data_IF_541629980522
#
_entry.id   IF_541629980522
#
_cell.length_a   1.000
_cell.length_b   1.000
_cell.length_c   1.000
_cell.angle_alpha   90.00
_cell.angle_beta   90.00
_cell.angle_gamma   90.00
#
_symmetry.space_group_name_H-M   'P 1'
#
loop_
_entity.id
_entity.type
_entity.pdbx_description
1 polymer ?
#
# COMPACT_ATOMS: atom_id res chain seq x y z
N UNK A 1 58.28 -1.43 -11.31
CA UNK A 1 57.50 -2.85 -10.50
C UNK A 1 56.14 -3.10 -11.34
N UNK A 2 55.21 -2.16 -10.62
CA UNK A 2 53.75 -2.58 -10.70
C UNK A 2 53.12 -2.35 -12.15
N UNK A 3 53.46 -1.80 -13.17
CA UNK A 3 53.43 -1.57 -14.54
C UNK A 3 54.05 -2.91 -15.00
N UNK A 4 54.65 -4.08 -14.37
CA UNK A 4 54.86 -4.59 -15.45
C UNK A 4 54.52 -6.12 -14.96
N UNK A 5 53.84 -5.90 -13.98
CA UNK A 5 52.89 -6.85 -12.86
C UNK A 5 51.48 -6.84 -13.58
N UNK A 6 51.11 -5.69 -13.76
CA UNK A 6 49.76 -5.71 -14.61
C UNK A 6 49.89 -5.87 -15.96
N UNK A 7 50.50 -5.40 -16.54
CA UNK A 7 51.35 -5.98 -17.81
C UNK A 7 51.26 -7.55 -18.11
N UNK A 8 51.76 -8.57 -17.14
CA UNK A 8 51.51 -9.89 -17.02
C UNK A 8 50.13 -10.31 -16.74
N UNK A 9 49.86 -9.70 -15.94
CA UNK A 9 48.41 -10.38 -15.66
C UNK A 9 47.16 -9.95 -16.76
N UNK A 10 47.23 -8.74 -17.42
CA UNK A 10 46.55 -8.62 -18.60
C UNK A 10 47.25 -9.89 -19.60
N UNK A 11 48.36 -9.99 -20.17
CA UNK A 11 48.82 -10.81 -21.07
C UNK A 11 48.35 -12.21 -20.84
N UNK A 12 48.20 -12.83 -19.43
CA UNK A 12 47.83 -13.94 -18.81
C UNK A 12 46.31 -14.43 -19.13
N UNK A 13 45.81 -13.28 -18.80
CA UNK A 13 43.67 -13.25 -19.10
C UNK A 13 43.72 -13.50 -20.89
N UNK A 14 44.66 -12.75 -21.48
CA UNK A 14 44.41 -13.06 -22.90
C UNK A 14 44.85 -13.90 -23.58
N UNK A 15 45.67 -14.70 -23.14
CA UNK A 15 46.19 -16.42 -23.46
C UNK A 15 45.30 -17.51 -22.90
N UNK A 16 44.20 -17.22 -22.14
CA UNK A 16 43.28 -17.98 -21.90
C UNK A 16 41.34 -17.32 -22.22
N UNK A 17 41.49 -17.14 -23.48
CA UNK A 17 40.27 -16.42 -23.77
C UNK A 17 39.18 -17.18 -23.65
N UNK A 18 39.13 -17.97 -24.14
CA UNK A 18 37.41 -19.16 -23.18
C UNK A 18 37.08 -19.06 -22.21
N UNK A 19 38.23 -19.52 -21.37
CA UNK A 19 38.22 -19.40 -19.42
C UNK A 19 37.80 -18.13 -18.80
N UNK A 20 38.77 -17.10 -19.52
CA UNK A 20 38.35 -15.71 -18.83
C UNK A 20 37.25 -15.07 -19.81
N UNK A 21 36.22 -15.77 -20.70
CA UNK A 21 35.18 -15.24 -21.44
C UNK A 21 34.14 -15.53 -20.54
N UNK A 22 34.49 -17.26 -20.32
CA UNK A 22 32.87 -18.13 -19.38
C UNK A 22 32.81 -17.45 -18.08
N UNK A 23 34.09 -17.13 -17.19
CA UNK A 23 34.28 -16.78 -16.16
C UNK A 23 33.17 -14.99 -15.67
N UNK A 24 34.16 -14.39 -16.48
CA UNK A 24 33.50 -13.11 -17.08
C UNK A 24 31.87 -12.91 -17.10
N UNK A 25 31.40 -13.78 -18.18
CA UNK A 25 29.89 -13.78 -18.30
C UNK A 25 29.27 -14.34 -17.08
N UNK A 26 29.54 -15.59 -16.87
CA UNK A 26 28.77 -16.05 -15.67
C UNK A 26 28.84 -15.15 -14.14
N UNK A 27 29.96 -13.90 -14.18
CA UNK A 27 29.48 -13.31 -13.25
C UNK A 27 28.94 -11.74 -13.66
N UNK A 28 28.87 -11.77 -14.84
CA UNK A 28 28.00 -10.56 -15.11
C UNK A 28 26.45 -11.23 -15.54
N UNK A 29 26.16 -12.40 -15.83
CA UNK A 29 24.98 -12.87 -15.94
C UNK A 29 24.58 -12.53 -14.05
N UNK A 30 25.04 -12.99 -13.17
CA UNK A 30 25.08 -13.47 -11.89
C UNK A 30 24.44 -11.66 -11.26
N UNK A 31 25.34 -11.12 -11.31
CA UNK A 31 25.10 -9.81 -10.68
C UNK A 31 23.44 -8.69 -11.65
N UNK A 32 23.75 -8.83 -12.87
CA UNK A 32 23.06 -8.61 -13.17
C UNK A 32 21.31 -8.94 -12.80
N UNK A 33 21.27 -10.42 -12.64
CA UNK A 33 20.15 -10.96 -12.17
C UNK A 33 19.57 -10.50 -10.82
N UNK A 34 20.49 -10.67 -10.16
CA UNK A 34 20.21 -10.04 -8.53
C UNK A 34 19.49 -8.51 -8.39
N UNK A 35 20.34 -7.84 -9.41
CA UNK A 35 20.34 -6.17 -9.58
C UNK A 35 18.82 -5.58 -9.85
N UNK A 36 18.58 -6.83 -10.71
CA UNK A 36 17.31 -6.45 -11.72
C UNK A 36 15.65 -7.05 -10.56
N UNK A 37 16.33 -8.23 -10.08
CA UNK A 37 14.95 -8.48 -9.00
C UNK A 37 15.17 -7.80 -8.01
N UNK A 38 15.96 -7.16 -7.09
CA UNK A 38 15.93 -6.05 -6.00
C UNK A 38 14.99 -4.86 -6.81
N UNK A 39 15.55 -4.45 -7.52
CA UNK A 39 15.27 -3.32 -8.39
C UNK A 39 13.87 -3.44 -8.35
N UNK A 40 13.27 -4.40 -9.26
CA UNK A 40 11.68 -4.73 -9.51
C UNK A 40 10.56 -5.11 -8.45
N UNK A 41 11.60 -5.53 -6.78
CA UNK A 41 11.31 -5.85 -5.52
C UNK A 41 10.84 -4.92 -5.01
N UNK A 42 11.58 -3.99 -4.88
CA UNK A 42 11.21 -2.55 -4.46
C UNK A 42 10.42 -1.86 -5.24
N UNK A 43 10.50 -1.72 -6.73
CA UNK A 43 9.27 -0.85 -7.20
C UNK A 43 7.83 -1.58 -6.75
N UNK A 44 8.17 -3.24 -6.98
CA UNK A 44 6.63 -3.45 -6.74
C UNK A 44 6.53 -3.27 -5.34
N UNK A 45 6.68 -3.15 -4.17
CA UNK A 45 6.46 -3.22 -2.66
C UNK A 45 5.62 -1.32 -3.27
N UNK A 46 6.57 -0.34 -3.77
CA UNK A 46 6.05 1.01 -3.55
C UNK A 46 5.23 0.95 -4.35
N UNK A 47 4.93 0.39 -5.39
CA UNK A 47 3.42 0.31 -5.74
C UNK A 47 2.51 -0.25 -4.99
N UNK A 48 2.17 -1.11 -4.68
CA UNK A 48 1.85 -1.86 -3.64
C UNK A 48 1.58 -0.87 -2.36
N UNK A 49 1.99 -0.47 -1.82
CA UNK A 49 2.19 0.82 -1.04
C UNK A 49 1.80 1.78 -1.05
N UNK A 50 1.20 2.37 -2.84
CA UNK A 50 0.92 3.46 -3.32
C UNK A 50 -0.59 2.95 -3.00
N UNK A 51 -1.18 1.95 -3.60
CA UNK A 51 -2.14 1.41 -3.77
C UNK A 51 -3.17 1.23 -2.69
N UNK A 52 -2.63 0.78 -1.62
CA UNK A 52 -2.77 0.33 -0.07
C UNK A 52 -3.41 2.04 0.39
N UNK A 53 -2.16 2.83 0.31
CA UNK A 53 -2.35 4.25 1.09
C UNK A 53 -3.56 5.02 0.22
N UNK A 54 -4.02 4.97 -1.17
CA UNK A 54 -5.39 4.88 -2.10
C UNK A 54 -6.65 4.50 -1.44
N UNK A 55 -6.23 2.85 -1.13
CA UNK A 55 -7.59 2.54 -0.52
C UNK A 55 -7.94 2.81 1.10
N UNK A 56 -6.84 3.71 1.71
CA UNK A 56 -7.53 4.02 2.64
C UNK A 56 -6.87 3.68 3.87
N UNK A 57 -5.41 4.18 3.83
CA UNK A 57 -4.79 3.69 6.03
C UNK A 57 -5.01 4.70 6.35
N UNK A 58 -6.06 5.37 6.28
CA UNK A 58 -6.32 7.02 6.82
C UNK A 58 -8.16 7.06 6.89
N UNK A 59 -8.54 6.33 6.76
CA UNK A 59 -10.42 6.29 6.67
C UNK A 59 -10.57 5.98 8.05
N UNK A 60 -11.28 6.56 8.48
CA UNK A 60 -12.08 6.03 10.14
C UNK A 60 -13.61 6.47 10.05
N UNK A 61 -14.35 5.67 10.29
CA UNK A 61 -15.75 5.29 10.28
C UNK A 61 -16.39 5.59 11.36
N UNK A 62 -17.35 7.52 11.35
CA UNK A 62 -17.86 7.64 12.80
C UNK A 62 -19.48 7.08 12.82
N UNK A 63 -19.62 6.46 13.34
CA UNK A 63 -21.22 6.21 13.58
C UNK A 63 -21.77 6.84 14.86
N UNK A 64 -23.07 7.33 14.71
CA UNK A 64 -23.78 8.03 16.05
C UNK A 64 -23.90 6.37 17.01
N UNK A 65 -23.25 6.18 18.01
CA UNK A 65 -23.61 4.82 18.70
C UNK A 65 -25.18 4.78 19.24
N UNK A 66 -26.04 3.55 18.79
CA UNK A 66 -27.19 3.28 19.42
C UNK A 66 -26.71 2.15 20.71
N UNK A 67 -26.98 2.58 21.47
CA UNK A 67 -26.72 1.48 22.83
C UNK A 67 -27.62 0.32 23.05
N UNK A 68 -27.50 -0.66 21.53
CA UNK A 68 -27.50 -2.14 21.41
C UNK A 68 -26.37 -3.03 21.64
N UNK A 69 -26.30 -3.29 23.53
CA UNK A 69 -25.67 -3.87 24.02
C UNK A 69 -25.76 -5.17 23.09
N UNK A 70 -25.86 -5.76 22.08
CA UNK A 70 -26.31 -7.49 21.80
C UNK A 70 -25.16 -6.91 20.16
N UNK A 71 -24.20 -8.27 19.93
CA UNK A 71 -23.98 -8.39 18.71
C UNK A 71 -23.44 -7.46 17.49
N UNK A 72 -21.49 -7.62 18.18
CA UNK A 72 -21.03 -7.06 17.74
C UNK A 72 -20.90 -6.90 15.83
N UNK A 73 -21.62 -7.94 15.01
CA UNK A 73 -21.62 -8.24 14.19
C UNK A 73 -22.65 -7.29 13.24
N UNK A 74 -23.49 -6.36 14.00
CA UNK A 74 -24.57 -5.63 13.20
C UNK A 74 -24.47 -4.43 12.44
N UNK A 75 -23.02 -4.34 12.05
CA UNK A 75 -22.40 -3.25 11.59
C UNK A 75 -22.86 -3.94 10.38
N UNK A 76 -22.51 -4.59 9.42
CA UNK A 76 -22.85 -5.70 8.13
C UNK A 76 -24.31 -5.46 7.67
N UNK A 77 -25.21 -5.65 8.23
CA UNK A 77 -26.67 -5.50 7.96
C UNK A 77 -27.35 -4.67 8.10
N UNK A 78 -27.72 -3.24 7.50
CA UNK A 78 -27.94 -2.60 7.48
C UNK A 78 -29.61 -2.93 7.21
N UNK A 79 -30.38 -3.89 7.29
CA UNK A 79 -31.57 -3.85 7.36
C UNK A 79 -32.78 -4.44 8.04
N UNK A 80 -31.80 -4.91 9.38
CA UNK A 80 -32.54 -4.59 10.50
C UNK A 80 -32.61 -3.82 11.83
N UNK A 81 -33.54 -2.43 11.56
CA UNK A 81 -33.74 -1.64 12.85
C UNK A 81 -34.50 -0.42 12.34
N UNK A 82 -35.50 -0.61 11.24
CA UNK A 82 -36.66 0.56 10.89
C UNK A 82 -37.51 1.20 12.02
N UNK A 83 -36.87 1.12 13.29
CA UNK A 83 -38.12 1.66 14.16
C UNK A 83 -37.30 1.95 15.45
N UNK A 84 -35.81 2.43 15.81
CA UNK A 84 -35.28 3.31 16.84
C UNK A 84 -34.65 4.32 16.61
N UNK A 85 -34.61 5.43 16.94
CA UNK A 85 -33.85 6.59 17.28
C UNK A 85 -32.50 6.35 16.46
N UNK A 86 -32.59 6.73 15.15
CA UNK A 86 -31.43 7.11 14.18
C UNK A 86 -30.66 8.21 15.20
N UNK A 87 -29.82 7.94 15.81
CA UNK A 87 -28.37 8.53 16.41
C UNK A 87 -28.31 9.30 15.41
N UNK A 88 -28.90 10.86 15.33
CA UNK A 88 -28.32 11.78 14.54
C UNK A 88 -27.33 12.52 14.58
N UNK A 89 -25.93 11.82 13.33
CA UNK A 89 -25.18 13.16 13.38
C UNK A 89 -25.48 13.98 12.60
N UNK A 90 -25.08 15.44 13.45
CA UNK A 90 -25.60 16.69 13.04
C UNK A 90 -24.47 17.34 12.08
N UNK A 91 -24.83 18.24 11.61
CA UNK A 91 -23.91 19.23 10.66
C UNK A 91 -23.00 19.74 12.20
N UNK A 92 -22.74 20.05 12.98
CA UNK A 92 -22.37 20.51 14.15
C UNK A 92 -21.24 19.37 14.30
N UNK A 93 -21.69 18.25 14.50
CA UNK A 93 -20.67 17.04 15.01
C UNK A 93 -19.56 16.96 14.18
N UNK A 94 -20.07 17.31 12.64
CA UNK A 94 -19.35 17.58 11.12
C UNK A 94 -18.28 17.70 11.52
N UNK A 95 -18.21 19.66 11.88
CA UNK A 95 -17.80 20.79 11.91
C UNK A 95 -16.99 20.48 13.02
N UNK A 96 -17.29 19.69 14.25
CA UNK A 96 -16.40 19.19 15.37
C UNK A 96 -15.08 18.21 14.98
N UNK A 97 -15.83 16.75 13.61
CA UNK A 97 -15.06 16.46 13.10
C UNK A 97 -13.66 16.86 12.48
N UNK A 98 -13.79 18.21 11.08
CA UNK A 98 -13.13 18.89 10.52
C UNK A 98 -12.36 19.61 11.32
N UNK A 99 -12.93 20.23 12.65
CA UNK A 99 -12.23 20.69 12.94
C UNK A 99 -10.56 20.27 14.12
N UNK A 100 -10.68 18.92 14.01
CA UNK A 100 -9.67 18.01 14.86
C UNK A 100 -8.44 18.08 14.12
N UNK A 101 -7.52 17.99 15.03
CA UNK A 101 -5.78 18.02 14.11
C UNK A 101 -5.57 16.77 14.00
N UNK A 102 -5.49 16.53 12.37
CA UNK A 102 -5.24 14.82 11.87
C UNK A 102 -6.42 14.78 10.56
N UNK A 103 -7.37 15.37 10.83
CA UNK A 103 -8.68 14.73 9.74
C UNK A 103 -8.66 15.59 8.68
N UNK A 104 -8.27 15.09 7.62
CA UNK A 104 -7.72 15.82 6.45
C UNK A 104 -9.21 16.18 5.32
N UNK A 105 -9.87 14.83 5.76
CA UNK A 105 -11.43 15.04 4.85
C UNK A 105 -12.37 14.35 6.12
N UNK A 106 -13.65 14.88 6.27
CA UNK A 106 -14.77 14.40 6.91
C UNK A 106 -16.07 14.79 5.92
N UNK A 107 -17.10 13.93 5.89
CA UNK A 107 -18.19 13.90 4.91
C UNK A 107 -18.98 12.47 5.53
N UNK A 108 -20.09 13.05 5.76
CA UNK A 108 -21.62 12.47 6.01
C UNK A 108 -21.92 11.63 5.20
N UNK A 109 -22.56 10.41 5.13
CA UNK A 109 -23.49 9.57 4.41
C UNK A 109 -24.53 9.13 5.23
N UNK A 110 -25.70 9.61 4.49
CA UNK A 110 -26.80 9.70 4.58
C UNK A 110 -27.53 8.65 3.74
N UNK A 111 -28.39 7.74 4.14
CA UNK A 111 -29.05 6.71 3.98
C UNK A 111 -30.46 7.23 3.73
N UNK A 112 -30.92 7.37 2.83
CA UNK A 112 -32.11 7.51 2.40
C UNK A 112 -33.44 6.54 2.07
N UNK A 113 -33.99 6.19 3.34
CA UNK A 113 -35.33 5.01 2.70
C UNK A 113 -36.44 5.63 2.66
N UNK A 114 -36.74 6.03 1.12
CA UNK A 114 -37.71 5.85 0.55
C UNK A 114 -38.38 4.67 -0.15
N UNK A 115 -39.54 4.50 0.40
CA UNK A 115 -40.58 3.19 -0.66
C UNK A 115 -41.49 4.23 -1.38
N UNK A 116 -41.17 4.22 -2.44
CA UNK A 116 -42.30 4.48 -3.42
C UNK A 116 -43.41 4.00 -3.62
N UNK A 117 -44.47 4.25 -2.22
CA UNK A 117 -45.61 3.46 -2.58
C UNK A 117 -46.55 3.62 -3.66
N UNK A 118 -47.31 3.06 -4.87
CA UNK A 118 -48.30 4.12 -5.27
C UNK A 118 -49.48 4.17 -4.59
#
# INVERSE_FOLDING_TARGET
MIVQHTKMAINSLKSNKVRTFLTLLGIIIGVTSVTTIIGLGEGVKRQVNQQINELGSDLITVTAGKNNHNNDFSFFNPTTNSSSSTAKLSDADLEAIRSTPGVKLAGGIMLLDGSITR
#
